data_IF_961172551291
#
_entry.id   IF_961172551291
#
_cell.length_a   1.000
_cell.length_b   1.000
_cell.length_c   1.000
_cell.angle_alpha   90.00
_cell.angle_beta   90.00
_cell.angle_gamma   90.00
#
_symmetry.space_group_name_H-M   'P 1'
#
loop_
_entity.id
_entity.type
_entity.pdbx_description
1 polymer ?
#
# COMPACT_ATOMS: atom_id res chain seq x y z
N UNK A 1 -11.91 7.54 4.61
CA UNK A 1 -11.10 7.09 3.92
C UNK A 1 -11.79 5.14 4.59
N UNK A 2 -11.03 4.29 3.91
CA UNK A 2 -11.57 3.33 4.68
C UNK A 2 -10.48 2.21 5.51
N UNK A 3 -10.85 2.66 6.73
CA UNK A 3 -10.40 2.35 7.86
C UNK A 3 -9.76 0.88 7.55
N UNK A 4 -10.53 0.11 7.09
CA UNK A 4 -10.83 -1.37 6.96
C UNK A 4 -9.48 -1.69 6.64
N UNK A 5 -9.10 -1.60 5.47
CA UNK A 5 -7.90 -1.58 4.42
C UNK A 5 -6.73 -0.89 5.16
N UNK A 6 -6.85 -0.30 6.11
CA UNK A 6 -5.18 0.29 6.78
C UNK A 6 -5.49 -1.25 7.98
N UNK A 7 -6.33 -1.49 8.54
CA UNK A 7 -6.70 -2.62 9.68
C UNK A 7 -6.07 -3.99 9.04
N UNK A 8 -6.59 -4.29 7.96
CA UNK A 8 -6.09 -5.47 7.34
C UNK A 8 -4.49 -5.34 6.74
N UNK A 9 -4.37 -4.40 6.46
CA UNK A 9 -2.74 -4.22 6.41
C UNK A 9 -2.20 -4.75 7.74
N UNK A 10 -2.32 -4.12 8.53
CA UNK A 10 -1.52 -4.01 10.07
C UNK A 10 -2.02 -5.51 11.00
N UNK A 11 -2.75 -5.93 10.48
CA UNK A 11 -3.37 -7.49 11.15
C UNK A 11 -2.19 -8.27 10.83
N UNK A 12 -2.10 -8.30 9.62
CA UNK A 12 -1.45 -9.55 9.43
C UNK A 12 -1.92 -10.87 9.07
N UNK A 13 -3.49 -10.45 9.32
CA UNK A 13 -4.18 -11.96 8.70
C UNK A 13 -4.80 -11.98 7.45
N UNK A 14 -4.88 -10.68 6.65
CA UNK A 14 -5.31 -10.92 5.61
C UNK A 14 -4.38 -10.28 4.17
N UNK A 15 -3.08 -10.76 4.70
CA UNK A 15 -2.18 -10.28 3.32
C UNK A 15 -2.14 -10.88 1.94
N UNK A 16 -3.09 -12.25 1.76
CA UNK A 16 -3.44 -12.44 0.57
C UNK A 16 -4.42 -11.92 -0.42
N UNK A 17 -5.47 -11.35 0.51
CA UNK A 17 -6.72 -10.79 0.21
C UNK A 17 -7.22 -9.31 0.43
N UNK A 18 -6.21 -8.51 0.44
CA UNK A 18 -6.56 -7.20 -0.09
C UNK A 18 -6.81 -6.49 -1.22
N UNK A 19 -7.52 -6.14 -2.00
CA UNK A 19 -7.77 -5.43 -2.87
C UNK A 19 -6.55 -4.53 -3.32
N UNK A 20 -6.30 -4.92 -4.40
CA UNK A 20 -5.52 -3.53 -4.79
C UNK A 20 -5.64 -2.26 -5.30
N UNK A 21 -7.26 -1.93 -5.59
CA UNK A 21 -8.25 -0.87 -5.39
C UNK A 21 -7.85 0.09 -4.20
N UNK A 22 -8.58 -0.54 -3.19
CA UNK A 22 -8.33 -0.41 -1.49
C UNK A 22 -6.90 0.13 -1.19
N UNK A 23 -5.94 -0.58 -1.33
CA UNK A 23 -4.26 -0.27 -1.35
C UNK A 23 -3.75 1.39 -1.79
N UNK A 24 -4.97 1.08 -3.33
CA UNK A 24 -4.43 2.82 -3.73
C UNK A 24 -5.33 4.01 -2.98
N UNK A 25 -6.30 3.49 -2.92
CA UNK A 25 -6.99 4.66 -2.41
C UNK A 25 -6.58 4.90 -0.89
N UNK A 26 -6.18 4.10 -0.13
CA UNK A 26 -5.47 4.33 1.02
C UNK A 26 -4.41 5.25 1.03
N UNK A 27 -3.20 4.23 0.01
CA UNK A 27 -2.12 5.29 0.17
C UNK A 27 -2.17 6.78 -0.70
N UNK A 28 -3.07 6.99 -1.34
CA UNK A 28 -3.62 8.50 -1.82
C UNK A 28 -4.04 9.41 0.05
N UNK A 29 -5.21 8.66 0.86
CA UNK A 29 -5.47 9.41 1.45
C UNK A 29 -4.86 9.80 2.39
N UNK A 30 -3.33 9.37 2.29
CA UNK A 30 -2.41 8.97 3.17
C UNK A 30 -1.35 9.84 2.66
N UNK A 31 -1.62 10.84 2.24
CA UNK A 31 -0.91 12.10 0.76
C UNK A 31 0.14 11.43 0.23
N UNK A 32 0.48 9.78 -0.70
CA UNK A 32 1.23 9.82 -1.07
C UNK A 32 0.62 10.02 -2.23
N UNK A 33 2.02 10.52 -3.16
CA UNK A 33 1.49 10.70 -4.61
C UNK A 33 1.75 9.71 -5.68
N UNK A 34 1.17 9.46 -6.89
CA UNK A 34 0.93 8.14 -7.75
C UNK A 34 1.58 8.41 -8.99
N UNK A 35 2.79 7.72 -8.93
CA UNK A 35 3.17 8.19 -10.86
C UNK A 35 2.80 6.54 -11.59
N UNK A 36 2.02 6.62 -12.55
CA UNK A 36 1.80 4.75 -12.93
C UNK A 36 2.93 4.51 -14.03
N UNK A 37 3.65 3.03 -14.65
CA UNK A 37 4.35 2.95 -14.87
C UNK A 37 4.24 1.84 -15.52
N UNK A 38 3.35 1.27 -16.88
CA UNK A 38 2.79 0.35 -17.22
C UNK A 38 2.26 -0.51 -16.15
N UNK A 39 2.15 -1.17 -15.64
CA UNK A 39 1.82 -2.11 -14.46
C UNK A 39 2.07 -1.68 -13.06
N UNK A 40 3.17 -1.05 -12.83
CA UNK A 40 4.15 -0.62 -11.75
C UNK A 40 3.00 0.61 -11.47
N UNK A 41 2.55 0.80 -10.30
CA UNK A 41 2.16 1.73 -9.49
C UNK A 41 2.70 2.32 -8.38
N UNK A 42 3.84 3.69 -8.66
CA UNK A 42 4.83 3.93 -7.79
C UNK A 42 4.26 5.16 -6.88
N UNK A 43 4.24 4.98 -5.71
CA UNK A 43 3.86 5.97 -4.73
C UNK A 43 5.18 6.54 -4.02
N UNK A 44 4.90 7.66 -3.77
CA UNK A 44 5.78 8.57 -3.24
C UNK A 44 5.60 9.55 -2.36
N UNK A 45 6.46 10.00 -0.94
CA UNK A 45 5.91 11.29 -0.04
C UNK A 45 6.84 11.78 0.09
N UNK A 46 6.83 12.88 0.19
CA UNK A 46 8.17 13.67 0.36
C UNK A 46 9.15 13.59 1.66
N UNK A 47 7.87 13.22 3.05
CA UNK A 47 8.65 12.87 4.37
C UNK A 47 9.61 11.44 4.36
N UNK A 48 9.22 10.60 3.41
CA UNK A 48 9.78 9.17 3.31
C UNK A 48 10.39 9.02 2.30
N UNK A 49 11.66 8.53 2.77
CA UNK A 49 12.42 8.31 1.59
C UNK A 49 12.18 7.24 0.40
N UNK A 50 11.50 6.00 1.10
CA UNK A 50 11.42 5.14 0.65
C UNK A 50 10.27 5.48 -0.57
N UNK A 51 10.36 4.56 -1.85
CA UNK A 51 9.57 4.43 -2.79
C UNK A 51 8.50 3.47 -2.57
N UNK A 52 7.37 3.19 -2.94
CA UNK A 52 6.43 1.98 -2.70
C UNK A 52 5.90 1.95 -3.90
N UNK A 53 6.54 0.58 -4.70
CA UNK A 53 6.29 0.24 -6.05
C UNK A 53 5.37 -1.39 -5.88
N UNK A 54 4.18 -1.36 -6.75
CA UNK A 54 3.30 -1.85 -6.25
C UNK A 54 2.87 -2.66 -7.72
N UNK A 55 2.63 -3.66 -7.58
CA UNK A 55 1.93 -4.44 -8.86
C UNK A 55 0.71 -5.04 -8.20
N UNK A 56 -0.05 -4.89 -9.21
CA UNK A 56 -1.58 -5.97 -9.44
C UNK A 56 -1.02 -7.36 -9.34
N UNK A 57 -2.08 -8.17 -8.58
CA UNK A 57 -2.07 -9.55 -8.91
C UNK A 57 -3.43 -9.91 -9.29
N UNK A 58 -3.87 -9.78 -10.47
CA UNK A 58 -5.41 -9.94 -10.54
C UNK A 58 -6.08 -8.68 -10.00
N UNK A 59 -7.17 -8.75 -8.62
CA UNK A 59 -7.84 -7.54 -8.29
C UNK A 59 -6.77 -7.58 -7.19
N UNK A 60 -5.92 -8.21 -6.66
CA UNK A 60 -5.66 -8.39 -5.24
C UNK A 60 -3.97 -7.78 -5.06
N UNK A 61 -3.39 -6.96 -4.26
CA UNK A 61 -2.23 -6.76 -4.16
C UNK A 61 -1.07 -7.92 -3.04
N UNK A 62 -0.24 -7.97 -4.20
CA UNK A 62 0.77 -9.11 -3.73
C UNK A 62 1.22 -9.09 -2.43
N UNK A 63 1.24 -10.46 -2.00
CA UNK A 63 1.36 -10.28 -0.21
C UNK A 63 2.39 -9.77 0.55
N UNK A 64 3.50 -10.03 -0.98
CA UNK A 64 5.46 -9.54 0.36
C UNK A 64 5.23 -8.33 0.17
N UNK A 65 4.35 -7.56 -0.54
CA UNK A 65 4.26 -6.21 -0.35
C UNK A 65 2.90 -5.42 0.23
N UNK A 66 2.26 -6.21 0.61
CA UNK A 66 1.71 -5.87 2.13
C UNK A 66 2.58 -5.59 3.40
N UNK A 67 3.40 -6.52 3.44
CA UNK A 67 4.23 -6.43 4.46
C UNK A 67 4.94 -5.84 4.11
N UNK A 68 5.84 -5.05 3.05
CA UNK A 68 6.65 -3.80 3.02
C UNK A 68 5.57 -3.06 3.53
N UNK A 69 4.41 -2.50 3.14
CA UNK A 69 3.42 -1.85 3.59
C UNK A 69 3.23 -1.47 4.93
N UNK A 70 3.48 -2.81 5.51
CA UNK A 70 2.79 -2.95 6.98
C UNK A 70 4.57 -2.08 7.80
N UNK A 71 5.30 -2.99 7.66
CA UNK A 71 6.89 -2.29 7.91
C UNK A 71 7.05 -1.02 7.41
N UNK A 72 6.16 -0.54 6.45
CA UNK A 72 6.74 1.48 6.23
C UNK A 72 5.77 1.94 7.38
N UNK A 73 4.30 1.54 7.03
CA UNK A 73 3.50 2.05 8.11
C UNK A 73 3.77 2.18 9.46
N UNK A 74 4.31 0.88 10.44
CA UNK A 74 5.51 0.73 11.71
C UNK A 74 6.57 2.05 11.83
N UNK A 75 7.45 1.66 10.89
CA UNK A 75 8.86 2.60 10.60
C UNK A 75 8.04 3.95 11.14
N UNK A 76 7.29 4.49 9.82
CA UNK A 76 7.01 6.03 9.98
C UNK A 76 5.91 6.61 11.14
N UNK A 77 5.25 5.61 11.75
CA UNK A 77 3.92 6.02 12.48
C UNK A 77 2.87 6.52 11.99
N UNK A 78 2.71 6.00 10.98
CA UNK A 78 1.25 5.82 10.07
C UNK A 78 0.24 5.79 10.01
#
# INVERSE_FOLDING_TARGET
MNHTTYLHIMDGFHDHNIRFSDVCTLLKHLAFQLRIKGDHFVFSRADIPEIINLQPLGNKTKPYQIRQLRMLFKKYHI
#
